data_IF_856568847326
#
_entry.id   IF_856568847326
#
_cell.length_a   1.000
_cell.length_b   1.000
_cell.length_c   1.000
_cell.angle_alpha   90.00
_cell.angle_beta   90.00
_cell.angle_gamma   90.00
#
_symmetry.space_group_name_H-M   'P 1'
#
loop_
_entity.id
_entity.type
_entity.pdbx_description
1 polymer ?
#
# COMPACT_ATOMS: atom_id res chain seq x y z
N UNK A 1 38.46 -27.25 -19.01
CA UNK A 1 37.76 -25.65 -18.38
C UNK A 1 36.86 -26.48 -17.29
N UNK A 2 36.26 -26.93 -16.55
CA UNK A 2 34.56 -27.94 -15.71
C UNK A 2 34.01 -26.41 -15.66
N UNK A 3 32.67 -26.77 -15.84
CA UNK A 3 31.78 -26.11 -15.46
C UNK A 3 31.52 -25.79 -13.66
N UNK A 4 32.59 -26.12 -13.33
CA UNK A 4 31.99 -25.47 -11.58
C UNK A 4 33.05 -24.51 -11.45
N UNK A 5 34.12 -23.90 -12.02
CA UNK A 5 34.58 -22.56 -11.91
C UNK A 5 34.16 -21.83 -12.67
N UNK A 6 32.71 -21.57 -12.73
CA UNK A 6 32.17 -20.39 -13.15
C UNK A 6 31.43 -19.42 -11.98
N UNK A 7 32.14 -17.86 -11.50
CA UNK A 7 31.72 -17.67 -10.57
C UNK A 7 30.46 -17.10 -10.29
N UNK A 8 29.52 -17.16 -9.22
CA UNK A 8 28.30 -16.97 -9.32
C UNK A 8 27.60 -15.67 -9.09
N UNK A 9 26.53 -15.30 -9.75
CA UNK A 9 26.12 -13.69 -8.98
C UNK A 9 26.16 -13.18 -8.14
N UNK A 10 26.10 -14.06 -6.89
CA UNK A 10 26.72 -13.30 -5.88
C UNK A 10 28.35 -12.99 -5.66
N UNK A 11 29.09 -14.05 -6.41
CA UNK A 11 30.26 -13.78 -6.22
C UNK A 11 30.95 -12.16 -7.13
N UNK A 12 29.89 -12.17 -8.29
CA UNK A 12 30.10 -10.73 -9.15
C UNK A 12 29.51 -9.68 -8.20
N UNK A 13 28.61 -9.78 -6.82
CA UNK A 13 28.43 -8.41 -6.64
C UNK A 13 29.44 -8.07 -5.62
N UNK A 14 30.46 -8.65 -4.56
CA UNK A 14 30.55 -9.07 -3.63
C UNK A 14 32.22 -7.56 -4.18
N UNK A 15 32.67 -8.15 -5.62
CA UNK A 15 33.81 -7.38 -6.39
C UNK A 15 33.88 -6.17 -6.56
N UNK A 16 32.41 -5.40 -6.09
CA UNK A 16 32.32 -4.08 -6.58
C UNK A 16 32.14 -2.87 -5.63
N UNK A 17 32.56 -3.06 -4.06
CA UNK A 17 32.88 -2.37 -3.29
C UNK A 17 34.47 -1.80 -3.28
N UNK A 18 34.79 -0.44 -3.82
CA UNK A 18 35.91 -0.04 -3.99
C UNK A 18 36.14 0.90 -2.29
N UNK A 19 36.63 0.73 -1.43
CA UNK A 19 36.76 1.73 -0.12
C UNK A 19 37.93 1.26 0.76
N UNK A 20 38.93 0.91 0.77
CA UNK A 20 40.28 0.87 1.39
C UNK A 20 41.07 2.29 1.26
N UNK A 21 41.04 2.57 2.56
CA UNK A 21 42.23 3.83 2.86
C UNK A 21 42.30 3.88 4.07
N UNK A 22 44.02 3.10 4.41
CA UNK A 22 44.32 3.71 5.17
C UNK A 22 45.25 4.31 5.86
N UNK A 23 45.19 5.42 6.74
CA UNK A 23 46.74 5.70 6.92
C UNK A 23 46.30 7.18 7.67
N UNK A 24 46.41 6.72 9.20
CA UNK A 24 46.67 7.83 10.11
C UNK A 24 46.25 9.62 9.97
N UNK A 25 46.41 9.81 11.18
CA UNK A 25 46.51 10.75 12.42
C UNK A 25 45.70 11.23 13.46
N UNK A 26 46.57 10.49 14.61
CA UNK A 26 45.72 11.51 16.29
C UNK A 26 45.76 12.01 16.19
N UNK A 27 44.94 13.48 16.56
CA UNK A 27 45.12 14.49 17.81
C UNK A 27 43.58 14.80 18.76
N UNK A 28 43.65 14.06 19.27
CA UNK A 28 43.20 15.20 20.93
C UNK A 28 41.59 15.60 20.74
N UNK A 29 41.14 14.72 22.10
CA UNK A 29 39.74 15.70 21.90
C UNK A 29 39.47 16.94 22.67
N UNK A 30 38.57 17.53 22.17
CA UNK A 30 38.45 19.59 22.78
C UNK A 30 37.09 18.92 23.29
N UNK A 31 36.98 18.62 24.69
CA UNK A 31 35.82 19.01 25.37
C UNK A 31 35.23 20.07 25.75
N UNK A 32 34.42 20.80 24.89
CA UNK A 32 33.44 21.98 25.03
C UNK A 32 32.28 21.53 26.17
N UNK A 33 32.04 22.61 26.61
CA UNK A 33 31.17 22.79 28.31
C UNK A 33 29.43 22.99 27.92
N UNK A 34 29.00 22.25 28.70
CA UNK A 34 27.61 21.58 28.13
C UNK A 34 26.38 22.34 27.29
N UNK A 35 25.71 21.81 26.55
CA UNK A 35 24.78 22.80 25.83
C UNK A 35 23.55 21.87 26.19
N UNK A 36 22.43 22.44 27.81
CA UNK A 36 21.79 22.00 27.97
C UNK A 36 20.18 22.12 27.17
N UNK A 37 19.98 21.45 25.98
CA UNK A 37 18.92 21.77 25.60
C UNK A 37 17.73 20.70 25.94
N UNK A 38 17.05 21.43 27.21
CA UNK A 38 15.83 21.23 27.30
C UNK A 38 14.77 20.87 26.43
N UNK A 39 13.47 20.24 26.96
CA UNK A 39 12.40 19.92 26.45
C UNK A 39 12.00 19.12 25.00
N UNK A 40 11.33 17.83 25.25
CA UNK A 40 10.33 17.34 25.11
C UNK A 40 10.04 17.34 23.14
N UNK A 41 10.61 16.25 22.51
CA UNK A 41 10.32 16.75 21.10
C UNK A 41 8.67 15.64 21.53
N UNK A 42 7.99 16.92 21.26
CA UNK A 42 6.60 16.19 21.43
C UNK A 42 5.74 15.10 20.29
N UNK A 43 5.52 13.83 21.07
CA UNK A 43 4.88 12.59 19.69
C UNK A 43 4.01 13.35 18.70
N UNK A 44 4.31 14.40 17.94
CA UNK A 44 3.68 15.27 16.98
C UNK A 44 4.54 14.91 15.42
N UNK A 45 5.44 14.23 15.38
CA UNK A 45 5.75 13.35 13.82
C UNK A 45 4.91 12.05 13.33
N UNK A 46 4.49 11.02 14.72
CA UNK A 46 4.31 9.72 14.10
C UNK A 46 2.71 9.80 13.96
N UNK A 47 1.91 10.15 13.90
CA UNK A 47 0.70 10.75 13.78
C UNK A 47 0.17 11.57 12.64
N UNK A 48 0.95 11.42 11.43
CA UNK A 48 0.89 12.38 10.19
C UNK A 48 0.36 10.44 9.71
N UNK A 49 1.60 9.74 10.14
CA UNK A 49 1.30 7.80 9.35
C UNK A 49 0.22 7.80 10.15
N UNK A 50 -0.44 8.10 10.96
CA UNK A 50 -1.34 7.29 11.90
C UNK A 50 -2.93 7.24 11.46
N UNK A 51 -3.29 8.23 10.44
CA UNK A 51 -4.22 8.09 9.34
C UNK A 51 -3.56 7.30 8.22
N UNK A 52 -2.91 5.98 9.47
CA UNK A 52 -2.08 4.89 8.02
C UNK A 52 -3.90 4.01 7.96
N UNK A 53 -4.57 4.73 6.62
CA UNK A 53 -5.57 4.28 5.72
C UNK A 53 -6.56 3.50 6.44
N UNK A 54 -7.74 4.29 6.66
CA UNK A 54 -8.99 3.79 7.22
C UNK A 54 -9.90 2.77 5.67
N UNK A 55 -9.61 1.84 5.76
CA UNK A 55 -9.77 0.21 5.05
C UNK A 55 -11.22 0.88 4.37
N UNK A 56 -11.03 1.60 3.61
CA UNK A 56 -12.29 2.15 3.10
C UNK A 56 -13.62 1.03 2.24
N UNK A 57 -14.80 0.86 2.12
CA UNK A 57 -15.81 -0.25 2.04
C UNK A 57 -16.32 0.33 0.49
N UNK A 58 -16.17 0.16 -0.84
CA UNK A 58 -16.97 0.43 -2.03
C UNK A 58 -18.16 -0.55 -1.99
N UNK A 59 -18.80 0.24 -2.74
CA UNK A 59 -20.12 -0.83 -2.96
C UNK A 59 -21.02 -0.23 -4.68
N UNK A 60 -20.95 -1.53 -5.85
CA UNK A 60 -20.90 -1.25 -6.47
C UNK A 60 -22.46 -2.48 -7.18
N UNK A 61 -23.19 -1.57 -7.52
CA UNK A 61 -24.36 -2.21 -8.54
C UNK A 61 -25.21 -1.25 -8.47
N UNK A 62 -26.89 -1.76 -8.77
CA UNK A 62 -28.00 -0.84 -9.55
C UNK A 62 -28.50 0.28 -8.47
N UNK A 63 -28.91 1.32 -9.05
CA UNK A 63 -28.75 2.52 -8.19
C UNK A 63 -29.99 2.35 -6.92
N UNK A 64 -30.98 1.86 -6.98
CA UNK A 64 -32.17 1.71 -6.35
C UNK A 64 -31.76 0.32 -5.32
N UNK A 65 -30.81 -0.47 -5.54
CA UNK A 65 -30.31 -1.25 -4.60
C UNK A 65 -29.29 -0.40 -3.40
N UNK A 66 -28.41 0.19 -4.47
CA UNK A 66 -27.01 0.89 -3.37
C UNK A 66 -27.07 1.90 -3.02
N UNK A 67 -27.69 3.47 -3.13
CA UNK A 67 -27.62 4.10 -2.59
C UNK A 67 -27.92 4.14 -1.01
N UNK A 68 -28.73 3.69 -0.21
CA UNK A 68 -28.99 3.33 0.82
C UNK A 68 -28.00 3.17 1.66
N UNK A 69 -26.88 2.40 1.35
CA UNK A 69 -25.51 2.43 2.01
C UNK A 69 -24.87 3.49 2.30
N UNK A 70 -24.50 5.17 1.47
CA UNK A 70 -23.88 5.99 1.93
C UNK A 70 -23.88 6.48 2.73
N UNK A 71 -25.32 5.97 3.74
CA UNK A 71 -25.51 6.34 4.70
C UNK A 71 -24.81 6.02 6.15
N UNK A 72 -23.96 4.80 5.68
CA UNK A 72 -23.33 4.31 6.44
C UNK A 72 -22.24 4.33 6.51
N UNK A 73 -21.65 4.96 5.61
CA UNK A 73 -20.47 5.64 4.98
C UNK A 73 -19.33 5.05 4.11
N UNK A 74 -20.20 3.86 3.48
CA UNK A 74 -19.66 3.56 1.92
C UNK A 74 -19.37 4.44 0.74
N UNK A 75 -18.51 4.41 -0.03
CA UNK A 75 -18.04 4.93 -1.35
C UNK A 75 -19.36 4.26 -2.13
N UNK A 76 -20.01 5.14 -2.80
CA UNK A 76 -21.23 4.20 -4.02
C UNK A 76 -20.73 4.42 -5.65
N UNK A 77 -20.61 3.20 -5.91
CA UNK A 77 -20.79 3.11 -7.74
C UNK A 77 -21.72 2.88 -8.18
N UNK A 78 -22.85 3.67 -8.59
CA UNK A 78 -23.60 2.94 -9.33
C UNK A 78 -23.46 2.95 -10.68
N UNK A 79 -24.04 1.23 -11.02
CA UNK A 79 -23.91 0.92 -12.06
C UNK A 79 -24.68 0.14 -12.53
N UNK A 80 -25.30 0.46 -13.95
CA UNK A 80 -26.62 -0.34 -14.32
C UNK A 80 -26.79 -1.39 -15.63
N UNK A 81 -25.01 -1.75 -15.95
CA UNK A 81 -24.51 -2.05 -16.71
C UNK A 81 -23.51 -2.76 -16.75
N UNK A 82 -23.26 -3.79 -17.40
CA UNK A 82 -21.84 -4.69 -17.61
C UNK A 82 -20.48 -3.45 -18.11
N UNK A 83 -20.83 -2.42 -18.78
CA UNK A 83 -19.62 -1.47 -18.93
C UNK A 83 -19.77 -0.40 -18.52
N UNK A 84 -21.04 0.09 -17.35
CA UNK A 84 -20.65 0.71 -16.05
C UNK A 84 -19.92 0.05 -14.47
N UNK A 85 -20.28 -1.22 -14.69
CA UNK A 85 -19.77 -2.08 -13.28
C UNK A 85 -18.25 -2.40 -14.02
N UNK A 86 -17.79 -1.99 -14.57
CA UNK A 86 -16.33 -2.47 -15.33
C UNK A 86 -15.39 -1.08 -15.14
N UNK A 87 -16.14 -0.29 -15.59
CA UNK A 87 -15.82 1.35 -15.45
C UNK A 87 -15.45 1.27 -13.75
N UNK A 88 -16.66 1.27 -12.94
CA UNK A 88 -16.47 1.60 -11.63
C UNK A 88 -15.86 0.44 -10.66
N UNK A 89 -15.34 -0.59 -11.68
CA UNK A 89 -14.04 -1.43 -10.68
C UNK A 89 -13.13 -0.96 -11.08
N UNK A 90 -12.62 -0.63 -12.17
CA UNK A 90 -11.25 -0.11 -12.41
C UNK A 90 -11.01 1.37 -11.67
N UNK A 91 -12.01 2.32 -11.16
CA UNK A 91 -11.80 3.33 -10.71
C UNK A 91 -11.51 2.80 -9.20
N UNK A 92 -11.22 1.96 -8.49
CA UNK A 92 -11.37 2.05 -7.28
C UNK A 92 -10.24 2.19 -7.13
N UNK A 93 -9.43 3.08 -5.52
CA UNK A 93 -8.34 3.25 -5.27
C UNK A 93 -7.85 2.19 -4.47
N UNK A 94 -6.65 2.36 -4.30
CA UNK A 94 -5.53 1.09 -3.39
C UNK A 94 -6.62 1.20 -2.23
N UNK A 95 -6.93 2.17 -1.76
CA UNK A 95 -7.31 2.43 -0.07
C UNK A 95 -8.83 1.65 -0.02
N UNK A 96 -9.21 1.06 -0.75
CA UNK A 96 -10.24 0.46 -0.85
C UNK A 96 -10.42 -1.19 -0.32
N UNK A 97 -10.50 -1.55 0.58
CA UNK A 97 -10.27 -2.67 0.84
C UNK A 97 -11.51 -3.99 0.91
N UNK A 98 -12.29 -3.23 0.86
CA UNK A 98 -13.67 -4.09 0.28
C UNK A 98 -14.64 -4.08 -0.41
N UNK A 99 -14.52 -4.66 -1.12
CA UNK A 99 -16.02 -3.93 -2.39
C UNK A 99 -17.08 -5.61 -2.08
N UNK A 100 -18.53 -4.48 -2.13
CA UNK A 100 -19.54 -5.16 -2.02
C UNK A 100 -20.48 -5.14 -3.54
N UNK A 101 -20.57 -6.27 -4.14
CA UNK A 101 -21.37 -6.39 -5.16
C UNK A 101 -22.81 -6.77 -5.14
N UNK A 102 -23.88 -6.26 -5.57
CA UNK A 102 -25.39 -6.28 -6.17
C UNK A 102 -24.85 -7.75 -7.04
N UNK A 103 -26.02 -8.65 -6.72
CA UNK A 103 -25.79 -10.00 -7.75
C UNK A 103 -25.73 -10.09 -9.39
N UNK A 104 -26.11 -9.23 -9.50
CA UNK A 104 -25.80 -8.03 -11.08
C UNK A 104 -24.39 -7.82 -11.33
N UNK A 105 -23.74 -6.90 -10.71
CA UNK A 105 -22.22 -6.54 -10.49
C UNK A 105 -21.76 -7.54 -10.26
N UNK A 106 -22.08 -8.73 -9.56
CA UNK A 106 -20.91 -9.91 -9.49
C UNK A 106 -20.93 -10.58 -10.91
N UNK A 107 -22.23 -11.33 -11.20
CA UNK A 107 -22.19 -11.81 -12.69
C UNK A 107 -21.19 -10.94 -13.91
N UNK A 108 -21.56 -9.80 -13.54
CA UNK A 108 -20.26 -9.19 -14.91
C UNK A 108 -19.06 -9.09 -14.54
N UNK A 109 -18.39 -9.37 -13.38
CA UNK A 109 -17.46 -9.68 -12.97
C UNK A 109 -16.94 -11.08 -12.98
N UNK A 110 -17.67 -12.12 -12.90
CA UNK A 110 -17.01 -12.91 -12.84
C UNK A 110 -15.69 -13.65 -13.12
N UNK A 111 -15.02 -14.14 -12.43
CA UNK A 111 -13.44 -14.72 -13.01
C UNK A 111 -12.45 -13.07 -13.14
N UNK A 112 -12.93 -12.37 -12.81
CA UNK A 112 -11.92 -11.03 -12.43
C UNK A 112 -11.66 -10.60 -11.18
N UNK A 113 -12.01 -11.33 -10.57
CA UNK A 113 -12.01 -10.90 -9.01
C UNK A 113 -10.37 -11.32 -8.34
N UNK A 114 -9.60 -10.28 -7.98
CA UNK A 114 -7.96 -10.70 -7.04
C UNK A 114 -8.55 -11.15 -5.98
N UNK A 115 -6.64 -10.98 -5.78
CA UNK A 115 -6.77 -11.67 -4.31
C UNK A 115 -7.04 -10.20 -2.88
N UNK A 116 -7.01 -9.19 -3.97
CA UNK A 116 -7.31 -8.33 -3.22
C UNK A 116 -8.60 -7.04 -4.33
N UNK A 117 -8.97 -6.04 -4.01
CA UNK A 117 -9.75 -6.23 -2.94
C UNK A 117 -10.77 -7.17 -2.14
N UNK A 118 -10.96 -7.52 -1.07
CA UNK A 118 -11.92 -8.67 -0.94
C UNK A 118 -13.46 -8.46 -1.28
N UNK A 119 -14.37 -9.27 -2.13
CA UNK A 119 -14.83 -9.00 -2.68
C UNK A 119 -16.09 -10.07 -2.07
N UNK A 120 -17.68 -9.26 -2.01
CA UNK A 120 -18.76 -10.19 -1.11
C UNK A 120 -19.54 -9.03 -2.43
N UNK A 121 -20.77 -10.49 -2.05
CA UNK A 121 -22.26 -10.51 -3.02
C UNK A 121 -22.89 -10.44 -2.11
N UNK A 122 -23.48 -9.13 -2.61
CA UNK A 122 -24.97 -9.27 -1.65
C UNK A 122 -26.18 -10.47 -2.11
N UNK A 123 -26.93 -10.97 -1.46
CA UNK A 123 -28.18 -11.70 -1.52
C UNK A 123 -28.95 -11.02 -3.06
N UNK A 124 -29.64 -11.89 -3.33
CA UNK A 124 -30.97 -11.44 -4.58
C UNK A 124 -31.57 -10.46 -3.84
#
# INVERSE_FOLDING_TARGET
MNMEDMPTLRDLHERFHPGGRAGAREHAPVIGPPEPAATDDPPSAHLSSERRDMAKIAIIGESGKVLGFGLAGAIILPAEGPEAVLAAWRSLGEDVAVVVLTSRAARTLAGRTASWPLTAVMPP
#
